data_IF_636287340160
#
_entry.id   IF_636287340160
#
_cell.length_a   1.000
_cell.length_b   1.000
_cell.length_c   1.000
_cell.angle_alpha   90.00
_cell.angle_beta   90.00
_cell.angle_gamma   90.00
#
_symmetry.space_group_name_H-M   'P 1'
#
loop_
_entity.id
_entity.type
_entity.pdbx_description
1 polymer ?
#
# COMPACT_ATOMS: atom_id res chain seq x y z
N UNK A 1 -37.86 1.01 -17.33
CA UNK A 1 -37.75 0.75 -15.91
C UNK A 1 -36.24 0.89 -15.80
N UNK A 2 -35.99 1.71 -14.86
CA UNK A 2 -34.35 1.48 -14.76
C UNK A 2 -34.22 0.58 -13.16
N UNK A 3 -33.47 -0.08 -13.38
CA UNK A 3 -32.83 -0.79 -12.10
C UNK A 3 -32.22 -0.05 -11.47
N UNK A 4 -32.93 0.29 -10.37
CA UNK A 4 -32.13 1.21 -9.43
C UNK A 4 -31.28 0.37 -8.56
N UNK A 5 -29.80 0.15 -8.79
CA UNK A 5 -29.05 -0.79 -7.73
C UNK A 5 -29.00 -0.60 -6.83
N UNK A 6 -29.54 -1.34 -5.89
CA UNK A 6 -29.77 -0.99 -4.21
C UNK A 6 -28.55 -0.35 -3.81
N UNK A 7 -28.03 0.38 -4.02
CA UNK A 7 -26.94 0.79 -2.78
C UNK A 7 -27.53 0.39 -1.88
N UNK A 8 -26.98 -1.33 -1.15
CA UNK A 8 -26.66 -1.52 0.01
C UNK A 8 -26.21 -0.43 1.29
N UNK A 9 -26.86 -0.32 2.18
CA UNK A 9 -26.42 0.76 3.30
C UNK A 9 -25.70 -0.06 3.86
N UNK A 10 -24.49 0.37 3.87
CA UNK A 10 -23.08 -0.17 4.53
C UNK A 10 -23.61 0.56 5.84
N UNK A 11 -23.82 -0.76 6.94
CA UNK A 11 -24.55 -0.68 8.14
C UNK A 11 -23.02 0.18 9.01
N UNK A 12 -23.12 1.40 9.37
CA UNK A 12 -22.17 2.19 10.21
C UNK A 12 -21.44 1.26 11.12
N UNK A 13 -19.92 0.80 11.07
CA UNK A 13 -19.51 -0.08 11.71
C UNK A 13 -18.88 -1.23 10.98
N UNK A 14 -19.47 -1.74 10.10
CA UNK A 14 -18.83 -2.72 9.51
C UNK A 14 -17.39 -2.74 8.90
N UNK A 15 -16.52 -3.08 9.23
CA UNK A 15 -15.12 -3.13 8.71
C UNK A 15 -15.15 -3.43 6.70
N UNK A 16 -15.38 -2.21 5.92
CA UNK A 16 -15.24 -2.15 4.42
C UNK A 16 -14.25 -3.05 3.60
N UNK A 17 -14.63 -3.81 2.98
CA UNK A 17 -13.71 -5.02 2.30
C UNK A 17 -13.00 -3.92 0.98
N UNK A 18 -11.90 -3.25 0.66
CA UNK A 18 -11.28 -2.65 -0.22
C UNK A 18 -11.88 -3.54 -1.22
N UNK A 19 -11.75 -2.76 -2.53
CA UNK A 19 -12.37 -3.39 -3.97
C UNK A 19 -10.50 -3.72 -4.90
N UNK A 20 -10.22 -3.45 -4.38
CA UNK A 20 -8.57 -3.15 -4.84
C UNK A 20 -7.96 -4.55 -4.93
N UNK A 21 -7.24 -5.42 -5.55
CA UNK A 21 -6.76 -6.45 -5.41
C UNK A 21 -5.71 -7.32 -5.07
N UNK A 22 -6.06 -7.59 -3.67
CA UNK A 22 -4.55 -8.21 -3.20
C UNK A 22 -3.60 -8.26 -3.53
N UNK A 23 -3.80 -9.34 -4.55
CA UNK A 23 -2.34 -10.11 -5.48
C UNK A 23 -1.61 -8.91 -6.33
N UNK A 24 -2.30 -7.85 -6.98
CA UNK A 24 -1.98 -6.93 -7.69
C UNK A 24 -1.66 -5.90 -6.69
N UNK A 25 -1.66 -5.61 -5.54
CA UNK A 25 -0.87 -5.15 -4.56
C UNK A 25 0.34 -5.64 -4.20
N UNK A 26 0.12 -7.09 -3.70
CA UNK A 26 1.48 -7.82 -3.48
C UNK A 26 2.67 -8.27 -4.62
N UNK A 27 2.02 -8.40 -5.83
CA UNK A 27 2.81 -8.30 -7.18
C UNK A 27 3.35 -7.48 -7.51
N UNK A 28 2.80 -6.06 -7.50
CA UNK A 28 3.03 -4.46 -7.21
C UNK A 28 4.46 -4.04 -6.16
N UNK A 29 3.98 -4.19 -4.99
CA UNK A 29 5.21 -4.47 -4.08
C UNK A 29 6.24 -5.42 -4.25
N UNK A 30 6.19 -6.50 -4.50
CA UNK A 30 7.30 -7.40 -4.75
C UNK A 30 8.15 -7.11 -6.13
N UNK A 31 7.56 -6.32 -7.52
CA UNK A 31 8.09 -6.52 -8.68
C UNK A 31 8.28 -4.87 -8.37
N UNK A 32 8.00 -3.92 -7.94
CA UNK A 32 8.14 -2.34 -8.21
C UNK A 32 7.84 -1.80 -6.85
N UNK A 33 8.52 -2.21 -5.82
CA UNK A 33 8.48 -2.13 -4.36
C UNK A 33 9.35 -0.58 -3.78
N UNK A 34 10.51 -0.52 -4.61
CA UNK A 34 11.03 0.41 -4.44
C UNK A 34 11.03 1.76 -4.83
N UNK A 35 10.26 1.54 -6.12
CA UNK A 35 9.69 3.12 -6.21
C UNK A 35 8.18 3.55 -5.94
N UNK A 36 7.68 3.18 -5.32
CA UNK A 36 6.64 3.59 -4.25
C UNK A 36 5.48 3.07 -4.78
N UNK A 37 5.39 2.44 -6.08
CA UNK A 37 4.02 2.45 -6.74
C UNK A 37 2.85 1.92 -6.27
N UNK A 38 3.70 0.71 -5.13
CA UNK A 38 1.93 0.14 -4.82
C UNK A 38 1.54 1.25 -3.92
N UNK A 39 1.97 2.42 -3.04
CA UNK A 39 1.46 3.54 -2.11
C UNK A 39 0.04 4.15 -3.19
N UNK A 40 0.28 4.24 -4.57
CA UNK A 40 -0.47 5.04 -5.45
C UNK A 40 -1.68 4.13 -6.00
N UNK A 41 -1.17 3.12 -6.19
CA UNK A 41 -2.74 2.13 -6.46
C UNK A 41 -3.55 1.72 -4.90
N UNK A 42 -3.06 2.22 -3.93
CA UNK A 42 -3.34 1.92 -2.53
C UNK A 42 -4.06 3.32 -2.14
N UNK A 43 -3.97 4.03 -3.06
CA UNK A 43 -4.66 5.65 -2.62
C UNK A 43 -3.73 5.96 -1.37
N UNK A 44 -2.57 5.90 -1.07
CA UNK A 44 -2.05 6.56 -0.36
C UNK A 44 -1.14 7.22 -1.09
N UNK A 45 -1.21 8.61 -1.16
CA UNK A 45 -0.30 9.33 -2.02
C UNK A 45 0.83 10.01 -1.18
N UNK A 46 1.07 9.91 -0.30
CA UNK A 46 2.14 11.17 0.72
C UNK A 46 2.95 9.89 1.06
N UNK A 47 2.89 8.56 1.04
CA UNK A 47 3.67 7.39 1.27
C UNK A 47 4.31 7.12 -0.32
N UNK A 48 3.68 7.08 -0.96
CA UNK A 48 4.26 7.11 -2.34
C UNK A 48 5.28 8.18 -2.96
N UNK A 49 4.70 9.86 -2.66
CA UNK A 49 5.88 10.37 -2.87
C UNK A 49 7.08 10.42 -2.08
N UNK A 50 7.03 9.63 -1.13
CA UNK A 50 8.16 9.84 0.39
C UNK A 50 9.06 8.90 -0.33
N UNK A 51 8.48 7.41 -0.73
CA UNK A 51 9.16 6.57 -1.56
C UNK A 51 10.21 6.88 -2.51
N UNK A 52 9.14 7.25 -3.33
CA UNK A 52 9.63 8.17 -4.75
C UNK A 52 10.59 8.86 -4.64
N UNK A 53 10.42 9.82 -3.44
CA UNK A 53 11.56 10.59 -3.46
C UNK A 53 12.79 9.95 -2.85
N UNK A 54 12.88 8.93 -1.90
CA UNK A 54 13.85 8.32 -0.98
C UNK A 54 14.60 7.54 -2.23
N UNK A 55 13.95 6.84 -3.18
CA UNK A 55 14.62 6.17 -4.84
C UNK A 55 15.39 7.22 -5.25
N UNK A 56 14.86 8.33 -5.90
CA UNK A 56 15.35 9.63 -6.36
C UNK A 56 16.50 10.12 -5.85
N UNK A 57 16.64 10.40 -3.91
CA UNK A 57 17.55 10.79 -2.71
C UNK A 57 18.76 9.42 -2.91
N UNK A 58 18.64 8.37 -2.76
CA UNK A 58 20.02 7.52 -3.26
C UNK A 58 20.30 7.44 -4.63
N UNK A 59 20.03 7.50 -5.48
CA UNK A 59 20.34 7.46 -7.02
C UNK A 59 21.12 9.04 -6.79
N UNK A 60 20.40 10.17 -6.74
CA UNK A 60 21.42 11.62 -6.68
C UNK A 60 21.95 11.76 -5.53
N UNK A 61 22.48 10.52 -4.84
CA UNK A 61 23.52 10.79 -3.67
C UNK A 61 24.59 10.22 -4.37
N UNK A 62 24.61 9.02 -4.77
CA UNK A 62 25.61 8.02 -5.69
C UNK A 62 25.96 8.91 -7.22
N UNK A 63 25.13 9.84 -7.25
CA UNK A 63 25.86 10.40 -8.66
C UNK A 63 26.50 11.82 -8.51
N UNK A 64 26.10 11.96 -6.57
CA UNK A 64 27.09 13.38 -6.38
C UNK A 64 28.36 12.80 -5.68
N UNK A 65 28.67 11.21 -5.79
CA UNK A 65 30.07 10.83 -5.04
C UNK A 65 29.65 10.74 -3.55
N UNK A 66 28.36 10.84 -3.02
CA UNK A 66 28.62 10.82 -1.64
C UNK A 66 27.83 9.33 -1.19
N UNK A 67 28.42 8.25 -1.38
CA UNK A 67 27.84 7.23 -0.90
C UNK A 67 27.51 6.64 0.52
N UNK A 68 27.80 7.37 1.57
CA UNK A 68 27.18 7.09 2.76
C UNK A 68 26.02 7.45 2.88
N UNK A 69 25.41 8.74 2.60
CA UNK A 69 24.42 9.43 2.67
C UNK A 69 23.61 8.28 1.45
N UNK A 70 23.82 8.29 0.27
CA UNK A 70 22.83 7.26 -0.32
C UNK A 70 22.65 5.84 -0.05
N UNK A 71 23.71 5.26 1.14
CA UNK A 71 23.38 3.75 1.08
C UNK A 71 22.42 4.14 2.38
N UNK A 72 22.39 5.11 3.60
CA UNK A 72 21.09 5.43 4.19
C UNK A 72 20.15 5.42 3.43
N UNK A 73 19.51 6.71 2.67
CA UNK A 73 18.46 6.48 1.77
C UNK A 73 17.87 5.12 1.41
N UNK A 74 19.23 4.16 0.37
CA UNK A 74 18.83 2.59 0.12
C UNK A 74 17.96 1.90 1.06
N UNK A 75 18.80 2.02 2.49
CA UNK A 75 18.62 1.00 3.25
C UNK A 75 17.34 1.35 3.84
N UNK A 76 16.33 2.79 4.26
CA UNK A 76 15.14 3.37 4.38
C UNK A 76 14.35 2.97 3.45
N UNK A 77 14.50 2.97 1.87
CA UNK A 77 13.63 3.07 0.81
C UNK A 77 13.57 1.12 1.21
N UNK A 78 14.62 0.35 1.13
CA UNK A 78 14.36 -1.15 1.24
C UNK A 78 13.69 -1.39 2.35
N UNK A 79 14.23 -1.03 3.41
CA UNK A 79 13.23 -1.08 4.86
C UNK A 79 11.66 -1.24 5.37
N UNK A 80 11.59 0.34 4.49
CA UNK A 80 9.87 0.45 4.01
C UNK A 80 9.12 0.10 3.42
N UNK A 81 9.68 -0.27 2.27
CA UNK A 81 9.30 -1.75 0.80
C UNK A 81 8.82 -2.73 1.98
N UNK A 82 10.04 -3.57 2.84
CA UNK A 82 10.04 -4.38 2.93
C UNK A 82 8.64 -4.82 3.94
N UNK A 83 8.59 -3.23 4.92
CA UNK A 83 7.82 -3.42 6.23
C UNK A 83 6.52 -3.44 5.42
N UNK A 84 6.02 -2.75 4.32
CA UNK A 84 4.66 -2.93 3.52
C UNK A 84 4.75 -3.87 3.30
N UNK A 85 5.42 -4.34 2.63
CA UNK A 85 5.06 -6.11 1.87
C UNK A 85 4.84 -7.02 2.67
N UNK A 86 4.86 -7.24 3.97
CA UNK A 86 4.79 -7.94 5.28
C UNK A 86 3.53 -7.38 5.92
N UNK A 87 3.22 -6.09 5.83
CA UNK A 87 2.14 -5.74 6.21
C UNK A 87 0.93 -5.85 5.01
N UNK A 88 1.42 -5.84 3.98
CA UNK A 88 0.14 -6.68 2.98
C UNK A 88 -0.06 -8.13 3.05
N UNK A 89 1.45 -9.25 3.47
CA UNK A 89 0.78 -10.34 3.74
C UNK A 89 0.52 -10.81 4.97
N UNK A 90 0.33 -10.03 6.06
CA UNK A 90 -0.63 -9.96 6.90
C UNK A 90 -1.89 -9.79 7.24
N UNK A 91 -2.11 -9.55 5.79
CA UNK A 91 -3.54 -8.28 5.84
C UNK A 91 -4.34 -7.27 6.60
N UNK A 92 -3.28 -6.68 6.85
CA UNK A 92 -3.31 -6.00 8.15
C UNK A 92 -3.20 -4.46 7.58
N UNK A 93 -2.86 -4.79 5.85
CA UNK A 93 -2.96 -3.31 5.11
C UNK A 93 -3.92 -2.70 4.87
N UNK A 94 -4.08 -1.14 4.96
CA UNK A 94 -5.46 -0.69 5.35
C UNK A 94 -4.72 0.14 3.52
N UNK A 95 -5.69 0.53 2.78
CA UNK A 95 -5.93 1.39 1.21
C UNK A 95 -6.15 2.95 1.67
N UNK A 96 -6.03 4.11 1.37
CA UNK A 96 -5.75 5.30 1.37
C UNK A 96 -7.55 5.83 1.72
N UNK A 97 -8.50 5.08 1.49
CA UNK A 97 -9.86 5.52 1.71
C UNK A 97 -10.29 4.80 3.71
N UNK A 98 -9.25 4.18 4.21
CA UNK A 98 -9.06 3.28 5.24
C UNK A 98 -9.86 2.11 4.86
N UNK A 99 -10.20 1.24 4.12
CA UNK A 99 -10.70 0.13 3.92
C UNK A 99 -9.25 -0.75 3.43
N UNK A 100 -9.81 -2.17 4.42
CA UNK A 100 -8.88 -3.07 4.26
C UNK A 100 -8.78 -3.88 3.10
N UNK A 101 -6.99 -4.41 2.69
CA UNK A 101 -6.90 -5.19 1.59
C UNK A 101 -7.19 -6.72 1.91
N UNK A 102 -8.06 -7.08 1.75
CA UNK A 102 -8.14 -8.89 1.89
C UNK A 102 -7.43 -9.52 0.87
N UNK A 103 -6.99 -10.59 1.54
CA UNK A 103 -6.27 -11.70 0.53
C UNK A 103 -7.57 -12.44 0.56
N UNK A 104 -7.41 -13.45 -0.23
CA UNK A 104 -8.63 -14.56 -0.73
C UNK A 104 -8.63 -15.56 0.49
N UNK A 105 -10.25 -15.27 0.77
CA UNK A 105 -10.11 -16.31 2.10
C UNK A 105 -10.46 -15.44 3.49
N UNK A 106 -10.02 -14.08 3.44
CA UNK A 106 -10.06 -13.55 4.77
C UNK A 106 -11.20 -13.01 5.42
N UNK A 107 -11.54 -13.32 6.35
CA UNK A 107 -13.34 -13.43 7.29
C UNK A 107 -13.27 -11.85 7.50
N UNK A 108 -13.78 -11.14 7.28
CA UNK A 108 -13.91 -9.71 8.17
C UNK A 108 -14.69 -10.11 9.27
N UNK A 109 -14.28 -9.29 10.27
CA UNK A 109 -14.84 -9.77 11.67
C UNK A 109 -15.90 -8.24 11.54
N UNK A 110 -16.97 -8.53 10.92
CA UNK A 110 -18.07 -7.80 11.28
C UNK A 110 -18.56 -8.00 12.28
N UNK A 111 -18.39 -6.76 13.32
CA UNK A 111 -18.54 -6.49 14.61
C UNK A 111 -19.72 -6.19 15.10
N UNK A 112 -20.14 -7.72 15.02
CA UNK A 112 -21.85 -7.88 15.55
C UNK A 112 -21.50 -7.63 16.92
N UNK A 113 -21.80 -6.11 17.49
CA UNK A 113 -22.15 -5.37 18.70
C UNK A 113 -24.00 -5.69 18.74
#
# INVERSE_FOLDING_TARGET
MVERRMETPTAPGAEAASRKSYATAVILSSVVGFLGVHHFYLGRWLEGVVDLGLTVGWISCFARGEPILGILFLIADFGHSFVVTIMLLTGNFRDGEGRRVCYPGQQLTSRQG
#
